data_IF_208785531742
#
_entry.id   IF_208785531742
#
_cell.length_a   1.000
_cell.length_b   1.000
_cell.length_c   1.000
_cell.angle_alpha   90.00
_cell.angle_beta   90.00
_cell.angle_gamma   90.00
#
_symmetry.space_group_name_H-M   'P 1'
#
loop_
_entity.id
_entity.type
_entity.pdbx_description
1 polymer ?
#
# COMPACT_ATOMS: atom_id res chain seq x y z
N UNK A 1 -3.63 1.57 -45.19
CA UNK A 1 -2.90 2.24 -43.78
C UNK A 1 -3.50 1.15 -42.44
N UNK A 2 -2.27 -0.22 -42.56
CA UNK A 2 -2.47 -1.34 -41.58
C UNK A 2 -2.14 -0.69 -40.28
N UNK A 3 -3.33 -0.69 -39.01
CA UNK A 3 -2.82 -0.32 -37.76
C UNK A 3 -1.78 -1.51 -37.72
N UNK A 4 -0.65 -1.11 -36.80
CA UNK A 4 0.21 -2.61 -36.31
C UNK A 4 -0.44 -3.19 -34.98
N UNK A 5 -0.29 -4.12 -34.88
CA UNK A 5 -1.17 -5.62 -34.05
C UNK A 5 -0.39 -5.09 -32.62
N UNK A 6 -0.79 -4.50 -31.33
CA UNK A 6 -0.40 -4.10 -30.02
C UNK A 6 -0.04 -5.68 -29.77
N UNK A 7 0.82 -6.39 -30.28
CA UNK A 7 1.11 -7.79 -29.48
C UNK A 7 2.33 -7.21 -28.27
N UNK A 8 2.08 -7.09 -27.18
CA UNK A 8 2.77 -7.30 -26.01
C UNK A 8 4.30 -7.41 -26.28
N UNK A 9 4.56 -6.05 -26.42
CA UNK A 9 6.53 -6.09 -26.58
C UNK A 9 6.68 -5.92 -24.87
N UNK A 10 7.87 -6.72 -24.58
CA UNK A 10 8.02 -6.92 -23.30
C UNK A 10 9.14 -5.18 -22.88
N UNK A 11 8.75 -4.62 -22.26
CA UNK A 11 9.57 -3.40 -22.22
C UNK A 11 11.01 -3.82 -21.70
N UNK A 12 11.83 -3.08 -22.49
CA UNK A 12 13.02 -2.88 -21.71
C UNK A 12 13.16 -2.74 -20.37
N UNK A 13 14.16 -3.03 -19.61
CA UNK A 13 14.21 -2.85 -18.30
C UNK A 13 14.80 -1.51 -17.82
N UNK A 14 15.18 -0.88 -19.11
CA UNK A 14 15.33 0.93 -18.73
C UNK A 14 14.37 1.68 -19.28
N UNK A 15 13.11 1.02 -20.32
CA UNK A 15 12.06 1.81 -20.61
C UNK A 15 10.71 1.29 -19.60
N UNK A 16 11.14 0.36 -18.55
CA UNK A 16 11.10 0.32 -17.22
C UNK A 16 10.77 1.33 -16.24
N UNK A 17 12.05 1.30 -16.06
CA UNK A 17 12.89 2.07 -14.93
C UNK A 17 12.31 3.47 -15.35
N UNK A 18 12.41 4.31 -16.55
CA UNK A 18 11.73 5.15 -16.85
C UNK A 18 10.44 5.54 -16.81
N UNK A 19 9.54 4.84 -16.75
CA UNK A 19 8.29 4.74 -16.89
C UNK A 19 8.10 4.53 -15.54
N UNK A 20 8.76 4.07 -14.44
CA UNK A 20 8.43 4.15 -13.12
C UNK A 20 8.88 5.41 -12.87
N UNK A 21 10.35 6.28 -13.31
CA UNK A 21 10.42 7.36 -12.71
C UNK A 21 9.87 9.23 -13.37
N UNK A 22 8.75 8.29 -14.37
CA UNK A 22 8.16 9.55 -15.26
C UNK A 22 6.58 9.20 -14.74
N UNK A 23 6.28 7.52 -15.04
CA UNK A 23 5.00 7.31 -14.74
C UNK A 23 4.45 7.44 -13.14
N UNK A 24 3.46 7.62 -12.75
CA UNK A 24 2.01 7.35 -11.81
C UNK A 24 1.92 6.19 -10.71
N UNK A 25 2.67 4.95 -12.02
CA UNK A 25 2.74 3.83 -11.37
C UNK A 25 3.61 3.93 -10.07
N UNK A 26 3.50 2.77 -9.14
CA UNK A 26 4.04 2.61 -8.00
C UNK A 26 5.15 1.51 -8.39
N UNK A 27 6.28 2.03 -7.28
CA UNK A 27 7.58 1.04 -7.60
C UNK A 27 6.97 -0.32 -7.59
N UNK A 28 7.85 -1.20 -8.03
CA UNK A 28 7.25 -2.87 -7.99
C UNK A 28 8.12 -3.27 -6.67
N UNK A 29 9.17 -2.55 -5.93
CA UNK A 29 9.44 -3.03 -4.71
C UNK A 29 8.16 -2.65 -3.79
N UNK A 30 7.66 -1.42 -3.94
CA UNK A 30 6.99 -1.12 -3.42
C UNK A 30 5.25 -1.69 -3.47
N UNK A 31 4.79 -2.12 -4.47
CA UNK A 31 3.73 -3.56 -4.63
C UNK A 31 4.49 -4.54 -3.66
N UNK A 32 5.41 -5.03 -4.26
CA UNK A 32 5.26 -6.44 -3.57
C UNK A 32 5.65 -6.32 -1.86
N UNK A 33 5.93 -5.03 -1.74
CA UNK A 33 5.76 -4.70 0.08
C UNK A 33 4.18 -5.18 0.52
N UNK A 34 3.50 -4.33 -0.28
CA UNK A 34 2.02 -4.18 -0.17
C UNK A 34 1.38 -5.39 -0.27
N UNK A 35 1.31 -6.05 -1.31
CA UNK A 35 0.77 -7.51 -0.94
C UNK A 35 1.53 -8.47 0.04
N UNK A 36 2.90 -8.35 0.12
CA UNK A 36 3.13 -9.09 1.35
C UNK A 36 2.66 -8.53 2.75
N UNK A 37 2.68 -7.45 2.77
CA UNK A 37 1.57 -7.27 4.13
C UNK A 37 0.32 -7.31 4.87
N UNK A 38 -0.14 -6.83 3.01
CA UNK A 38 -1.42 -7.61 3.04
C UNK A 38 -2.17 -8.53 3.20
N UNK A 39 -1.44 -9.41 3.09
CA UNK A 39 -1.35 -11.03 3.04
C UNK A 39 -1.68 -11.15 4.60
N UNK A 40 -0.24 -10.47 5.66
CA UNK A 40 0.19 -11.08 6.93
C UNK A 40 -0.96 -10.51 7.39
N UNK A 41 -1.83 -9.99 7.22
CA UNK A 41 -2.70 -8.48 7.98
C UNK A 41 -3.77 -9.34 8.29
N UNK A 42 -4.53 -9.85 6.26
CA UNK A 42 -5.36 -10.30 6.73
C UNK A 42 -5.59 -11.92 6.91
N UNK A 43 -4.88 -12.84 7.18
CA UNK A 43 -3.97 -14.19 8.10
C UNK A 43 -4.31 -13.88 9.52
N UNK A 44 -4.27 -12.71 10.25
CA UNK A 44 -4.28 -12.66 11.21
C UNK A 44 -5.70 -13.18 12.54
N UNK A 45 -6.59 -12.50 11.53
CA UNK A 45 -8.10 -13.04 12.11
C UNK A 45 -8.23 -14.76 12.12
N UNK A 46 -7.89 -15.40 11.50
CA UNK A 46 -7.53 -16.76 11.18
C UNK A 46 -7.58 -17.44 12.73
N UNK A 47 -6.73 -16.79 13.51
CA UNK A 47 -6.01 -17.12 14.59
C UNK A 47 -7.15 -16.42 15.99
N UNK A 48 -7.70 -15.25 15.70
CA UNK A 48 -8.56 -14.77 16.83
C UNK A 48 -9.72 -15.62 16.63
N UNK A 49 -10.11 -16.19 15.17
CA UNK A 49 -11.39 -16.72 15.52
C UNK A 49 -10.81 -18.41 15.71
N UNK A 50 -9.81 -18.81 15.09
CA UNK A 50 -9.59 -20.17 15.76
C UNK A 50 -9.38 -20.31 17.02
N UNK A 51 -8.64 -19.75 17.93
CA UNK A 51 -8.63 -19.48 19.35
C UNK A 51 -9.81 -18.69 20.34
N UNK A 52 -10.39 -17.88 19.67
CA UNK A 52 -11.09 -17.29 20.71
C UNK A 52 -12.18 -17.30 20.69
N UNK A 53 -12.86 -17.81 19.43
CA UNK A 53 -14.15 -17.85 18.68
C UNK A 53 -14.44 -19.71 18.67
N UNK A 54 -12.96 -20.48 18.81
CA UNK A 54 -13.55 -21.79 19.03
C UNK A 54 -13.66 -22.58 17.49
N UNK A 55 -13.46 -22.07 16.60
CA UNK A 55 -13.82 -22.55 15.24
C UNK A 55 -12.77 -23.18 14.69
N UNK A 56 -13.27 -24.39 14.37
CA UNK A 56 -12.75 -25.55 13.95
C UNK A 56 -11.79 -25.06 12.79
N UNK A 57 -10.78 -24.90 12.97
CA UNK A 57 -9.50 -24.79 11.47
C UNK A 57 -9.77 -25.63 10.40
N UNK A 58 -10.24 -26.89 10.70
CA UNK A 58 -10.15 -27.89 9.69
C UNK A 58 -11.44 -28.28 8.86
N UNK A 59 -12.33 -28.14 9.59
CA UNK A 59 -13.48 -27.91 8.70
C UNK A 59 -14.14 -26.50 8.04
N UNK A 60 -13.09 -25.17 8.63
CA UNK A 60 -13.10 -23.97 7.99
C UNK A 60 -12.03 -23.38 7.21
N UNK A 61 -11.93 -24.33 6.83
CA UNK A 61 -10.01 -24.09 6.21
C UNK A 61 -10.47 -23.18 4.93
N UNK A 62 -11.69 -23.92 4.13
CA UNK A 62 -11.65 -23.27 3.13
C UNK A 62 -12.94 -21.53 2.97
N UNK A 63 -13.19 -21.65 4.13
CA UNK A 63 -13.73 -19.98 4.14
C UNK A 63 -12.61 -18.86 4.64
N UNK A 64 -11.25 -19.75 5.53
CA UNK A 64 -10.94 -18.80 6.12
C UNK A 64 -9.85 -18.64 4.42
N UNK A 65 -9.33 -19.53 4.22
CA UNK A 65 -8.84 -19.05 2.39
C UNK A 65 -9.49 -17.88 1.69
N UNK A 66 -10.52 -18.17 1.49
CA UNK A 66 -11.61 -17.51 0.70
C UNK A 66 -11.47 -16.32 0.95
N UNK A 67 -12.41 -15.96 2.60
CA UNK A 67 -12.20 -14.47 3.03
C UNK A 67 -10.91 -14.02 3.32
N UNK A 68 -9.66 -14.48 3.32
CA UNK A 68 -8.27 -13.86 3.52
C UNK A 68 -8.05 -13.49 2.25
N UNK A 69 -7.84 -14.53 1.42
CA UNK A 69 -8.03 -14.05 -0.24
C UNK A 69 -8.57 -12.46 -1.06
N UNK A 70 -10.30 -12.58 -0.36
CA UNK A 70 -10.48 -11.49 -0.77
C UNK A 70 -10.24 -10.28 0.08
N UNK A 71 -10.11 -10.38 1.41
CA UNK A 71 -9.55 -9.27 2.64
C UNK A 71 -7.64 -8.51 2.03
N UNK A 72 -7.40 -9.73 1.45
CA UNK A 72 -5.92 -9.24 0.98
C UNK A 72 -5.82 -8.00 -0.20
N UNK A 73 -7.20 -8.87 -1.20
CA UNK A 73 -7.34 -7.82 -1.91
C UNK A 73 -7.84 -6.00 -1.84
N UNK A 74 -8.43 -6.45 -1.44
CA UNK A 74 -9.32 -5.08 -0.66
C UNK A 74 -8.21 -4.12 0.07
N UNK A 75 -7.59 -5.17 1.14
CA UNK A 75 -6.54 -4.53 1.92
C UNK A 75 -5.19 -3.57 1.27
N UNK A 76 -4.40 -4.55 0.12
CA UNK A 76 -4.06 -4.17 -1.02
C UNK A 76 -4.50 -3.12 -1.91
N UNK A 77 -5.25 -2.99 -1.69
CA UNK A 77 -6.21 -1.39 -2.88
C UNK A 77 -6.69 -0.25 -1.69
N UNK A 78 -6.84 -0.20 -0.89
CA UNK A 78 -6.45 -0.01 0.91
C UNK A 78 -5.51 0.82 0.94
N UNK A 79 -3.80 0.36 1.26
CA UNK A 79 -3.01 0.83 1.06
C UNK A 79 -2.63 1.69 -0.16
N UNK A 80 -2.94 1.31 -1.57
CA UNK A 80 -2.51 1.88 -2.74
C UNK A 80 -3.53 3.60 -2.79
N UNK A 81 -4.83 3.30 -2.24
CA UNK A 81 -5.58 4.99 -2.15
C UNK A 81 -4.44 5.78 -1.04
N UNK A 82 -4.18 5.49 -0.06
CA UNK A 82 -3.47 6.05 1.14
C UNK A 82 -2.06 6.70 0.43
N UNK A 83 -1.30 5.66 0.02
CA UNK A 83 -0.02 5.88 -0.80
C UNK A 83 0.05 7.49 -1.26
N UNK A 84 -0.53 7.50 -2.05
CA UNK A 84 -0.59 8.70 -3.41
C UNK A 84 -0.50 10.01 -2.50
N UNK A 85 -1.31 10.59 -1.49
CA UNK A 85 -1.48 11.57 -0.72
C UNK A 85 -0.76 12.13 0.18
N UNK A 86 0.49 10.37 0.90
CA UNK A 86 0.95 10.59 1.62
C UNK A 86 2.26 10.63 1.26
N UNK A 87 2.52 10.12 -0.47
CA UNK A 87 3.80 10.78 -0.97
C UNK A 87 4.27 12.17 -1.40
N UNK A 88 3.45 12.70 -1.76
CA UNK A 88 3.27 14.08 -1.92
C UNK A 88 3.71 15.20 -0.53
N UNK A 89 3.12 14.73 0.43
CA UNK A 89 3.06 15.67 1.48
C UNK A 89 4.61 15.30 2.17
N UNK A 90 5.17 13.74 1.83
CA UNK A 90 6.40 13.66 2.25
C UNK A 90 7.37 13.91 1.58
N UNK A 91 7.26 13.83 0.22
CA UNK A 91 8.32 14.50 -0.98
C UNK A 91 8.71 16.02 -0.59
N UNK A 92 7.38 16.82 -0.38
CA UNK A 92 7.46 17.84 -0.13
C UNK A 92 8.56 18.36 1.46
N UNK A 93 8.19 17.70 2.60
CA UNK A 93 9.02 17.65 3.78
C UNK A 93 10.44 17.43 3.59
N UNK A 94 10.70 16.33 2.54
CA UNK A 94 11.91 15.76 2.28
C UNK A 94 12.16 16.17 1.41
N UNK A 95 12.29 17.39 0.96
CA UNK A 95 12.97 17.90 -0.73
C UNK A 95 14.13 18.70 0.40
N UNK A 96 13.74 19.89 1.07
CA UNK A 96 14.53 20.83 1.85
C UNK A 96 15.59 19.56 2.50
N UNK A 97 15.33 18.98 2.73
CA UNK A 97 16.61 18.27 4.23
C UNK A 97 17.64 17.32 2.91
N UNK A 98 16.49 16.69 2.38
CA UNK A 98 17.47 15.95 1.14
C UNK A 98 18.71 17.14 0.23
N UNK A 99 17.80 18.18 -0.22
CA UNK A 99 18.85 19.02 -1.08
C UNK A 99 19.92 19.29 -0.09
N UNK A 100 19.81 19.68 1.44
CA UNK A 100 21.08 20.27 1.91
C UNK A 100 22.27 19.04 1.88
N UNK A 101 21.96 17.95 2.87
CA UNK A 101 22.48 16.60 2.90
C UNK A 101 23.37 16.29 1.46
N UNK A 102 22.90 16.65 0.03
CA UNK A 102 23.35 16.31 -1.11
C UNK A 102 24.01 17.51 -1.34
N UNK A 103 23.81 18.52 -1.33
CA UNK A 103 24.80 20.19 -1.39
C UNK A 103 25.56 20.01 -0.23
N UNK A 104 25.80 19.13 0.62
CA UNK A 104 26.96 18.95 1.84
C UNK A 104 27.91 17.82 1.10
N UNK A 105 27.75 16.47 0.77
CA UNK A 105 28.16 15.62 -0.03
C UNK A 105 29.12 16.43 -1.46
N UNK A 106 27.94 16.83 -2.20
CA UNK A 106 28.59 17.45 -3.78
C UNK A 106 29.47 18.74 -3.39
N UNK A 107 29.26 19.23 -2.38
CA UNK A 107 30.33 20.54 -2.19
C UNK A 107 31.74 20.48 -2.26
N UNK A 108 32.08 19.08 -1.72
CA UNK A 108 33.84 18.85 -2.28
C UNK A 108 33.98 18.48 -3.79
N UNK A 109 32.72 18.09 -3.95
CA UNK A 109 33.24 17.68 -5.57
C UNK A 109 33.22 18.80 -6.70
N UNK A 110 34.00 19.12 -7.08
CA UNK A 110 34.00 20.08 -8.36
C UNK A 110 33.27 19.72 -9.45
N UNK A 111 33.37 18.73 -9.94
CA UNK A 111 33.13 18.18 -10.84
C UNK A 111 31.73 17.89 -11.66
N UNK A 112 31.09 18.07 -10.26
CA UNK A 112 29.18 17.47 -10.87
C UNK A 112 28.06 19.02 -11.20
N UNK A 113 27.78 18.85 -12.41
CA UNK A 113 27.00 19.36 -13.07
C UNK A 113 25.99 20.03 -12.59
N UNK A 114 24.87 20.99 -12.79
CA UNK A 114 23.54 21.72 -11.46
C UNK A 114 23.18 20.64 -11.87
N UNK A 115 22.64 20.62 -13.22
CA UNK A 115 21.44 19.47 -13.57
C UNK A 115 21.21 17.81 -13.13
N UNK A 116 22.46 17.47 -12.77
CA UNK A 116 23.28 15.97 -12.32
C UNK A 116 22.60 16.27 -11.08
N UNK A 117 23.11 17.30 -10.26
CA UNK A 117 23.02 17.67 -8.87
C UNK A 117 21.12 17.37 -8.46
N UNK A 118 20.25 18.09 -9.35
CA UNK A 118 19.15 18.71 -9.27
C UNK A 118 18.22 17.21 -9.58
N UNK A 119 18.81 16.57 -10.40
CA UNK A 119 18.37 15.06 -10.96
C UNK A 119 18.54 14.23 -9.72
N UNK A 120 19.37 14.16 -9.12
CA UNK A 120 19.74 13.18 -7.87
C UNK A 120 18.87 13.60 -6.96
N UNK A 121 18.90 14.64 -6.07
CA UNK A 121 18.04 15.39 -5.41
C UNK A 121 16.50 15.03 -5.89
N UNK A 122 15.89 14.86 -6.97
CA UNK A 122 14.43 14.56 -7.42
C UNK A 122 14.71 13.03 -7.35
N UNK A 123 15.34 12.23 -7.48
CA UNK A 123 15.30 10.86 -7.62
C UNK A 123 15.51 10.29 -5.89
N UNK A 124 16.67 10.92 -5.29
CA UNK A 124 16.47 10.22 -3.52
C UNK A 124 15.26 10.61 -2.65
N UNK A 125 14.59 12.07 -3.58
CA UNK A 125 13.55 12.35 -2.90
C UNK A 125 12.03 11.66 -3.35
N UNK A 126 12.35 11.02 -4.25
CA UNK A 126 11.09 10.22 -5.03
C UNK A 126 11.20 9.14 -4.10
N UNK A 127 12.49 8.71 -3.95
CA UNK A 127 12.80 6.99 -3.67
C UNK A 127 12.55 7.23 -1.82
N UNK A 128 12.84 8.43 -1.34
CA UNK A 128 12.55 8.21 0.37
C UNK A 128 10.82 8.34 0.43
N UNK A 129 10.19 9.32 -0.54
CA UNK A 129 8.93 9.75 0.06
C UNK A 129 8.12 7.84 -1.03
N UNK A 130 8.65 7.60 -1.55
CA UNK A 130 7.89 6.17 -1.84
C UNK A 130 7.90 5.23 -0.75
N UNK A 131 9.09 4.81 -0.11
CA UNK A 131 9.01 3.95 0.89
C UNK A 131 8.67 4.38 2.08
N UNK A 132 9.01 5.75 2.51
CA UNK A 132 8.22 6.39 4.02
C UNK A 132 6.38 6.30 3.63
N UNK A 133 5.97 6.91 2.41
CA UNK A 133 4.77 6.47 2.01
C UNK A 133 4.07 5.22 2.36
N UNK A 134 4.76 4.39 1.58
CA UNK A 134 4.42 2.68 1.91
C UNK A 134 4.61 2.56 3.11
N UNK A 135 5.13 2.93 4.09
CA UNK A 135 5.44 1.78 5.34
C UNK A 135 4.55 2.77 6.00
N UNK A 136 4.18 3.71 6.06
CA UNK A 136 3.04 4.56 7.15
C UNK A 136 1.52 4.06 5.96
N UNK A 137 1.36 4.07 4.71
CA UNK A 137 0.23 3.77 4.69
C UNK A 137 -0.29 2.25 5.27
N UNK A 138 0.74 1.26 5.42
CA UNK A 138 0.53 -0.52 5.68
C UNK A 138 0.60 -0.19 7.33
N UNK A 139 1.06 1.23 7.80
CA UNK A 139 1.03 0.75 9.59
C UNK A 139 -0.63 1.35 9.86
N UNK A 140 -1.08 2.37 8.91
CA UNK A 140 -2.08 3.41 9.35
C UNK A 140 -3.64 2.35 8.97
N UNK A 141 -3.24 1.93 7.90
CA UNK A 141 -4.42 0.98 7.31
C UNK A 141 -4.58 -0.42 8.24
N UNK A 142 -3.48 -1.22 8.77
CA UNK A 142 -3.26 -2.19 9.45
C UNK A 142 -4.18 -2.19 10.68
N UNK A 143 -3.57 -0.81 11.41
CA UNK A 143 -4.31 -0.50 12.25
C UNK A 143 -5.81 -0.22 12.72
N UNK A 144 -6.35 0.38 11.14
CA UNK A 144 -7.67 0.85 11.26
C UNK A 144 -8.38 -0.56 11.02
N UNK A 145 -8.17 -1.40 10.11
CA UNK A 145 -8.99 -2.96 9.52
C UNK A 145 -8.65 -3.57 11.26
N UNK A 146 -7.62 -3.73 11.78
CA UNK A 146 -7.73 -4.60 12.94
C UNK A 146 -8.71 -3.64 14.21
N UNK A 147 -8.72 -3.00 13.84
CA UNK A 147 -9.57 -1.85 15.36
C UNK A 147 -10.82 -2.05 14.95
N UNK A 148 -11.36 -2.03 13.35
CA UNK A 148 -12.75 -2.50 12.81
C UNK A 148 -13.01 -3.72 13.22
N UNK A 149 -11.86 -4.46 12.59
CA UNK A 149 -12.77 -5.97 13.12
C UNK A 149 -12.81 -6.24 14.47
N UNK A 150 -11.97 -5.84 15.56
CA UNK A 150 -12.41 -6.47 17.21
C UNK A 150 -13.58 -5.86 17.21
N UNK A 151 -13.77 -4.86 16.54
CA UNK A 151 -15.22 -3.70 17.53
C UNK A 151 -16.81 -4.57 16.39
N UNK A 152 -16.06 -5.37 15.20
CA UNK A 152 -17.39 -5.73 14.38
C UNK A 152 -17.63 -7.88 14.82
N UNK A 153 -16.24 -8.00 15.16
CA UNK A 153 -16.39 -9.18 15.48
C UNK A 153 -17.21 -9.52 17.34
N UNK A 154 -16.87 -8.38 18.09
CA UNK A 154 -17.44 -8.92 19.06
C UNK A 154 -18.91 -8.48 19.41
N UNK A 155 -19.58 -7.02 18.17
CA UNK A 155 -21.01 -6.61 18.46
C UNK A 155 -21.71 -7.90 17.25
N UNK A 156 -21.33 -8.45 16.33
CA UNK A 156 -21.56 -10.10 15.80
C UNK A 156 -21.37 -11.32 16.43
N UNK A 157 -20.65 -11.21 17.61
CA UNK A 157 -20.91 -12.42 18.34
C UNK A 157 -22.22 -13.10 18.79
N UNK A 158 -23.38 -12.73 18.13
CA UNK A 158 -24.58 -13.42 18.35
C UNK A 158 -24.92 -14.20 17.47
N UNK A 159 -23.77 -13.75 16.16
CA UNK A 159 -24.69 -15.04 14.96
C UNK A 159 -23.53 -16.47 15.13
N UNK A 160 -24.06 -17.39 14.47
CA UNK A 160 -22.87 -18.17 13.85
C UNK A 160 -21.21 -17.92 14.20
N UNK A 161 -20.61 -18.53 14.75
CA UNK A 161 -18.80 -18.26 14.17
C UNK A 161 -18.15 -17.82 12.67
N UNK A 162 -19.02 -18.87 11.97
CA UNK A 162 -19.04 -18.79 10.33
C UNK A 162 -19.64 -17.61 9.99
N UNK A 163 -20.86 -17.05 10.18
CA UNK A 163 -21.11 -15.99 10.23
C UNK A 163 -20.46 -14.65 10.25
N UNK A 164 -20.20 -14.68 11.40
CA UNK A 164 -19.33 -13.86 11.94
C UNK A 164 -17.84 -13.33 11.56
N UNK A 165 -17.19 -14.57 10.99
CA UNK A 165 -16.12 -14.60 10.42
C UNK A 165 -16.44 -13.65 8.97
N UNK A 166 -16.93 -13.92 8.49
CA UNK A 166 -17.63 -13.84 7.50
C UNK A 166 -17.72 -12.21 7.00
N UNK A 167 -18.59 -11.70 7.97
CA UNK A 167 -19.27 -10.13 7.73
C UNK A 167 -18.23 -9.30 8.86
N UNK A 168 -17.36 -10.22 9.79
CA UNK A 168 -16.52 -9.30 10.32
C UNK A 168 -15.45 -8.70 9.60
N UNK A 169 -14.88 -9.92 8.97
CA UNK A 169 -13.76 -9.97 7.51
C UNK A 169 -14.12 -8.52 6.43
N UNK A 170 -15.50 -8.83 5.79
CA UNK A 170 -15.88 -7.77 5.02
C UNK A 170 -15.97 -6.50 5.12
N UNK A 171 -16.85 -6.19 6.84
CA UNK A 171 -16.93 -5.09 6.55
C UNK A 171 -15.80 -4.39 7.07
N UNK A 172 -15.11 -4.99 8.24
CA UNK A 172 -13.67 -4.43 8.53
C UNK A 172 -12.75 -3.80 7.39
N UNK A 173 -12.96 -5.15 6.28
CA UNK A 173 -12.07 -4.94 4.93
C UNK A 173 -12.78 -3.41 4.37
N UNK A 174 -13.97 -3.50 4.01
CA UNK A 174 -14.75 -2.88 3.38
C UNK A 174 -14.78 -1.04 3.57
N UNK A 175 -15.00 -1.31 5.17
CA UNK A 175 -14.96 0.01 5.76
C UNK A 175 -13.49 1.05 5.82
N UNK A 176 -12.06 0.09 5.99
CA UNK A 176 -11.24 0.33 5.52
C UNK A 176 -10.56 1.27 4.43
N UNK A 177 -11.20 0.31 3.00
CA UNK A 177 -11.05 0.97 1.62
C UNK A 177 -11.88 2.05 1.75
N UNK A 178 -13.43 2.10 2.05
CA UNK A 178 -14.00 3.17 1.86
C UNK A 178 -13.01 4.62 2.68
N UNK A 179 -12.52 4.40 4.25
CA UNK A 179 -12.32 5.44 4.67
C UNK A 179 -10.65 5.84 3.83
N UNK A 180 -9.93 4.88 3.23
CA UNK A 180 -9.26 5.18 2.64
C UNK A 180 -9.22 5.92 1.37
N UNK A 181 -10.01 5.59 0.95
CA UNK A 181 -10.74 6.39 -0.65
C UNK A 181 -11.38 7.84 -0.27
N UNK A 182 -11.76 7.79 0.86
CA UNK A 182 -12.70 9.41 1.55
C UNK A 182 -11.42 10.34 1.73
N UNK A 183 -10.00 9.73 1.95
CA UNK A 183 -8.99 10.69 1.92
C UNK A 183 -8.26 11.29 0.81
N UNK A 184 -8.00 10.63 -0.35
CA UNK A 184 -8.15 10.87 -1.49
C UNK A 184 -8.85 12.19 -2.24
N UNK A 185 -10.40 12.01 -1.94
CA UNK A 185 -11.26 12.52 -2.73
C UNK A 185 -10.86 14.06 -2.45
N UNK A 186 -10.47 14.50 -1.05
CA UNK A 186 -10.17 16.00 -0.21
C UNK A 186 -8.84 16.50 -1.09
N UNK A 187 -8.31 15.85 -1.94
CA UNK A 187 -6.75 16.52 -2.01
C UNK A 187 -7.06 16.37 -3.67
N UNK A 188 -7.65 15.99 -4.18
CA UNK A 188 -8.76 16.58 -5.78
C UNK A 188 -9.65 17.67 -5.89
N UNK A 189 -10.11 18.24 -4.58
CA UNK A 189 -10.60 19.47 -4.42
C UNK A 189 -10.14 20.94 -3.85
N UNK A 190 -8.71 20.68 -3.49
CA UNK A 190 -7.99 21.96 -3.06
C UNK A 190 -6.75 22.16 -4.11
#
# INVERSE_FOLDING_TARGET
MKRPNVSTMKLTKEEEILLEQYGRTPSNKSKKLIYGNALLVASAPIWLYWRIHEMDFNQNAILFALFTAVVTYLISCAYSNSKGPLRERIALIRADAITQEISKQLGNDKKVSKKEKDDLIQQKTKDVADYESTTFSIFYINAIFILILMITSTILHQLSNSMNYALSMLIASGLTVFLSSAKQVKQHRA
#
